data_IF_447224599200
#
_entry.id   IF_447224599200
#
_cell.length_a   1.000
_cell.length_b   1.000
_cell.length_c   1.000
_cell.angle_alpha   90.00
_cell.angle_beta   90.00
_cell.angle_gamma   90.00
#
_symmetry.space_group_name_H-M   'P 1'
#
loop_
_entity.id
_entity.type
_entity.pdbx_description
1 polymer ?
#
# COMPACT_ATOMS: atom_id res chain seq x y z
N UNK A 1 -0.34 -1.00 -27.48
CA UNK A 1 -0.92 0.42 -27.58
C UNK A 1 -0.16 0.87 -27.06
N UNK A 2 0.40 2.46 -27.29
CA UNK A 2 0.70 3.27 -26.49
C UNK A 2 -0.12 4.36 -26.33
N UNK A 3 -0.95 4.60 -25.16
CA UNK A 3 -1.99 5.48 -25.57
C UNK A 3 -0.86 7.10 -25.27
N UNK A 4 -0.86 7.91 -26.22
CA UNK A 4 -0.04 9.35 -26.02
C UNK A 4 -1.46 10.08 -25.29
N UNK A 5 -0.92 10.68 -24.37
CA UNK A 5 -1.99 11.54 -23.91
C UNK A 5 -1.79 12.45 -24.07
N UNK A 6 -2.60 13.63 -24.65
CA UNK A 6 -2.76 15.07 -24.68
C UNK A 6 -2.83 15.91 -24.19
N UNK A 7 -3.11 16.83 -23.61
CA UNK A 7 -4.14 17.72 -23.18
C UNK A 7 -4.44 19.20 -24.52
N UNK A 8 -5.45 19.46 -24.58
CA UNK A 8 -6.38 20.81 -24.89
C UNK A 8 -7.06 21.38 -23.31
N UNK A 9 -7.17 22.85 -23.72
CA UNK A 9 -8.27 23.77 -23.11
C UNK A 9 -8.85 22.73 -22.12
N UNK A 10 -9.93 22.39 -23.21
CA UNK A 10 -11.15 21.64 -22.17
C UNK A 10 -10.95 20.55 -21.65
N UNK A 11 -9.89 19.83 -22.42
CA UNK A 11 -9.09 18.65 -20.78
C UNK A 11 -8.40 18.94 -19.82
N UNK A 12 -7.41 19.99 -19.81
CA UNK A 12 -6.98 20.26 -18.95
C UNK A 12 -7.53 21.15 -18.16
N UNK A 13 -8.56 21.74 -18.42
CA UNK A 13 -10.04 22.26 -17.61
C UNK A 13 -10.33 21.57 -16.64
N UNK A 14 -10.91 20.38 -16.95
CA UNK A 14 -11.40 19.03 -16.52
C UNK A 14 -10.90 18.46 -15.23
N UNK A 15 -9.55 18.31 -15.72
CA UNK A 15 -8.64 17.40 -14.75
C UNK A 15 -8.34 18.90 -13.75
N UNK A 16 -8.21 19.89 -14.01
CA UNK A 16 -8.08 21.34 -13.01
C UNK A 16 -8.99 21.80 -12.50
N UNK A 17 -10.03 21.55 -12.33
CA UNK A 17 -11.17 22.09 -11.77
C UNK A 17 -10.85 22.94 -10.31
N UNK A 18 -9.68 22.56 -9.61
CA UNK A 18 -9.42 22.59 -8.53
C UNK A 18 -8.18 24.43 -8.36
N UNK A 19 -7.74 23.99 -9.35
CA UNK A 19 -6.81 25.61 -9.82
C UNK A 19 -7.54 26.50 -9.81
N UNK A 20 -6.54 27.32 -8.94
CA UNK A 20 -7.08 28.82 -8.49
C UNK A 20 -6.77 30.00 -9.54
N UNK A 21 -6.31 29.47 -11.17
CA UNK A 21 -6.13 30.64 -11.92
C UNK A 21 -6.84 30.06 -13.53
N UNK A 22 -6.79 31.18 -14.02
CA UNK A 22 -7.40 30.44 -15.42
C UNK A 22 -5.95 29.86 -16.38
N UNK A 23 -6.60 28.61 -16.98
CA UNK A 23 -6.01 27.90 -17.73
C UNK A 23 -5.85 28.21 -19.17
N UNK A 24 -4.85 28.50 -19.59
CA UNK A 24 -4.15 29.19 -20.73
C UNK A 24 -3.86 28.36 -21.70
N UNK A 25 -3.74 28.70 -23.10
CA UNK A 25 -2.54 28.12 -24.17
C UNK A 25 -1.09 28.11 -23.40
N UNK A 26 -0.49 28.29 -22.42
CA UNK A 26 0.81 28.79 -22.12
C UNK A 26 0.62 27.34 -21.59
N UNK A 27 -0.64 26.97 -19.89
CA UNK A 27 -0.21 25.97 -18.97
C UNK A 27 -0.94 24.82 -20.23
N UNK A 28 -1.41 24.57 -21.43
CA UNK A 28 -1.87 23.60 -22.15
C UNK A 28 -0.59 23.41 -22.43
N UNK A 29 0.76 23.97 -23.05
CA UNK A 29 1.59 24.23 -23.55
C UNK A 29 2.82 23.57 -22.87
N UNK A 30 3.27 24.06 -21.44
CA UNK A 30 3.90 23.52 -20.08
C UNK A 30 3.30 22.01 -20.13
N UNK A 31 2.50 21.54 -19.84
CA UNK A 31 1.71 20.13 -19.96
C UNK A 31 2.58 19.07 -20.83
N UNK A 32 1.94 19.64 -22.07
CA UNK A 32 2.17 18.76 -22.94
C UNK A 32 3.46 18.50 -23.61
N UNK A 33 4.43 19.68 -22.80
CA UNK A 33 5.61 19.49 -23.12
C UNK A 33 6.30 18.94 -21.91
N UNK A 34 6.16 18.63 -20.73
CA UNK A 34 6.73 17.56 -19.76
C UNK A 34 6.05 16.47 -20.20
N UNK A 35 5.23 16.53 -20.49
CA UNK A 35 4.97 14.91 -21.63
C UNK A 35 5.56 14.58 -22.41
N UNK A 36 6.30 15.33 -23.45
CA UNK A 36 6.59 14.93 -24.53
C UNK A 36 8.51 14.68 -23.60
N UNK A 37 9.17 15.41 -22.93
CA UNK A 37 9.81 15.46 -22.07
C UNK A 37 10.10 13.85 -21.61
N UNK A 38 8.92 12.76 -21.06
CA UNK A 38 8.96 12.25 -19.99
C UNK A 38 8.94 10.52 -21.41
N UNK A 39 8.14 11.42 -22.40
CA UNK A 39 8.19 10.38 -23.48
C UNK A 39 9.54 9.85 -23.98
N UNK A 40 9.83 11.05 -24.63
CA UNK A 40 11.62 11.54 -25.19
C UNK A 40 12.45 10.05 -23.99
N UNK A 41 12.77 10.19 -22.93
CA UNK A 41 13.60 9.93 -22.09
C UNK A 41 13.45 8.60 -21.79
N UNK A 42 12.25 7.91 -21.74
CA UNK A 42 11.46 6.39 -22.09
C UNK A 42 11.30 5.49 -23.36
N UNK A 43 11.55 6.52 -24.53
CA UNK A 43 11.68 5.91 -26.00
C UNK A 43 13.22 5.35 -26.38
N UNK A 44 14.11 6.11 -25.79
CA UNK A 44 15.42 5.82 -25.58
C UNK A 44 15.96 4.22 -25.47
N UNK A 45 15.54 3.83 -24.30
CA UNK A 45 15.97 2.47 -24.09
C UNK A 45 15.03 1.85 -23.08
N UNK A 46 15.06 0.52 -23.16
CA UNK A 46 14.01 -0.07 -22.40
C UNK A 46 14.66 -0.72 -20.86
N UNK A 47 14.75 0.56 -19.53
CA UNK A 47 15.89 0.52 -18.64
C UNK A 47 14.92 1.28 -17.94
N UNK A 48 14.75 1.38 -15.89
CA UNK A 48 14.52 1.66 -15.51
C UNK A 48 14.71 3.54 -15.05
N UNK A 49 13.68 4.37 -15.66
CA UNK A 49 13.99 5.81 -15.70
C UNK A 49 13.04 6.82 -14.44
N UNK A 50 13.71 7.70 -14.36
CA UNK A 50 13.20 8.82 -13.41
C UNK A 50 11.61 8.96 -13.46
N UNK A 51 10.69 9.09 -12.57
CA UNK A 51 9.35 9.17 -12.93
C UNK A 51 8.42 7.53 -12.81
N UNK A 52 9.27 6.37 -13.39
CA UNK A 52 8.76 5.38 -13.38
C UNK A 52 7.79 4.60 -11.83
N UNK A 53 7.34 3.77 -12.12
CA UNK A 53 6.58 2.98 -11.60
C UNK A 53 6.83 2.44 -10.97
N UNK A 54 7.15 1.86 -9.28
CA UNK A 54 7.21 0.16 -9.38
C UNK A 54 6.54 -0.50 -8.49
N UNK A 55 6.39 -1.90 -8.77
CA UNK A 55 5.65 -2.65 -7.79
C UNK A 55 6.90 -3.42 -6.86
N UNK A 56 7.00 -2.68 -5.70
CA UNK A 56 7.85 -3.21 -4.72
C UNK A 56 7.26 -3.95 -3.85
N UNK A 57 8.27 -5.09 -2.81
CA UNK A 57 8.13 -5.46 -2.33
C UNK A 57 9.16 -6.06 -1.07
N UNK A 58 9.21 -5.57 0.34
CA UNK A 58 10.25 -5.88 1.23
C UNK A 58 10.33 -7.03 1.46
N UNK A 59 11.33 -7.52 1.93
CA UNK A 59 11.85 -8.62 2.53
C UNK A 59 10.74 -9.14 3.90
N UNK A 60 10.30 -8.37 4.60
CA UNK A 60 9.26 -8.49 5.66
C UNK A 60 7.92 -8.81 4.64
N UNK A 61 7.60 -8.64 3.56
CA UNK A 61 6.72 -8.33 3.22
C UNK A 61 5.45 -7.71 2.53
N UNK A 62 6.43 -6.81 2.97
CA UNK A 62 5.00 -5.03 2.95
C UNK A 62 5.27 -4.80 1.46
N UNK A 63 3.90 -4.76 0.43
CA UNK A 63 3.77 -4.26 -0.16
C UNK A 63 3.34 -3.29 -1.11
N UNK A 64 3.73 -2.30 -1.82
CA UNK A 64 3.88 -1.02 -2.25
C UNK A 64 3.58 -1.08 -3.86
N UNK A 65 2.22 -0.81 -4.07
CA UNK A 65 2.41 -1.01 -5.68
C UNK A 65 2.39 -0.23 -6.50
N UNK A 66 2.50 0.88 -6.12
CA UNK A 66 2.81 2.06 -6.92
C UNK A 66 4.18 3.10 -6.21
N UNK A 67 4.96 2.62 -5.63
CA UNK A 67 6.34 3.06 -5.41
C UNK A 67 7.10 4.15 -7.20
N UNK A 68 7.71 5.05 -6.47
CA UNK A 68 8.09 5.88 -7.28
C UNK A 68 9.65 6.21 -7.64
N UNK A 69 9.96 6.05 -8.85
CA UNK A 69 11.52 6.05 -8.98
C UNK A 69 11.44 7.71 -9.33
N UNK A 70 11.97 8.50 -8.08
CA UNK A 70 12.32 9.83 -7.86
C UNK A 70 13.64 10.13 -8.68
N UNK A 71 14.77 9.67 -8.65
CA UNK A 71 16.11 10.11 -8.98
C UNK A 71 17.09 8.30 -9.32
N UNK A 72 18.08 8.56 -10.38
CA UNK A 72 18.63 7.67 -10.75
C UNK A 72 20.17 8.18 -10.74
N UNK A 73 20.82 7.63 -9.79
CA UNK A 73 22.62 7.90 -10.11
C UNK A 73 23.52 6.85 -9.92
N UNK A 74 23.86 6.83 -11.09
CA UNK A 74 24.58 5.52 -11.48
C UNK A 74 23.61 4.51 -11.79
N UNK A 75 23.68 3.17 -10.98
CA UNK A 75 23.33 1.78 -10.85
C UNK A 75 21.96 1.94 -10.08
N UNK A 76 21.37 2.72 -9.48
CA UNK A 76 20.74 3.29 -7.93
C UNK A 76 19.78 4.12 -8.20
N UNK A 77 18.47 3.95 -8.07
CA UNK A 77 17.15 4.08 -7.97
C UNK A 77 17.14 5.04 -6.82
N UNK A 78 16.70 6.22 -6.30
CA UNK A 78 15.87 6.74 -4.91
C UNK A 78 14.69 6.25 -5.16
N UNK A 79 13.94 5.67 -4.37
CA UNK A 79 13.00 5.07 -4.66
C UNK A 79 11.35 5.69 -3.51
N UNK A 80 10.38 6.65 -3.98
CA UNK A 80 9.52 7.13 -2.43
C UNK A 80 8.75 5.35 -2.51
N UNK A 81 8.13 4.88 -1.56
CA UNK A 81 7.50 3.74 -1.39
C UNK A 81 6.03 4.25 -1.27
N UNK A 82 5.48 5.01 -0.24
CA UNK A 82 4.13 5.68 -0.72
C UNK A 82 4.35 7.29 -1.15
N UNK A 83 4.54 7.78 -2.33
CA UNK A 83 4.22 8.80 -3.30
C UNK A 83 3.25 9.45 -2.73
N UNK A 84 3.29 10.35 -1.94
CA UNK A 84 1.92 11.58 -1.92
C UNK A 84 1.62 12.30 -3.34
N UNK A 85 2.85 13.40 -3.21
CA UNK A 85 2.70 14.36 -4.43
C UNK A 85 4.16 13.85 -5.18
N UNK A 86 3.99 13.60 -6.60
CA UNK A 86 5.03 13.68 -7.49
C UNK A 86 5.02 15.02 -8.34
N UNK A 87 5.54 16.23 -8.20
CA UNK A 87 6.04 17.07 -8.94
C UNK A 87 7.08 16.76 -10.07
N UNK A 88 6.72 17.18 -11.77
CA UNK A 88 7.35 16.96 -12.39
C UNK A 88 7.82 18.37 -12.97
N UNK A 89 8.92 18.88 -13.19
CA UNK A 89 9.45 19.95 -13.79
C UNK A 89 10.13 19.88 -15.22
N UNK A 90 10.74 20.73 -15.94
CA UNK A 90 11.66 21.10 -16.94
C UNK A 90 13.00 21.48 -16.11
N UNK A 91 13.63 20.13 -15.74
CA UNK A 91 15.14 20.70 -15.46
C UNK A 91 16.26 20.56 -16.64
N UNK A 92 16.20 21.66 -17.20
CA UNK A 92 17.25 22.47 -18.56
C UNK A 92 16.88 20.90 -20.00
N UNK A 93 15.85 20.86 -20.37
CA UNK A 93 15.33 20.07 -21.79
C UNK A 93 15.03 18.18 -20.91
N UNK A 94 15.06 18.37 -19.71
CA UNK A 94 14.68 16.86 -18.97
C UNK A 94 13.71 17.01 -17.87
N UNK A 95 12.63 16.35 -18.11
CA UNK A 95 11.94 15.72 -16.82
C UNK A 95 12.48 15.19 -15.41
N UNK A 96 12.45 15.99 -14.71
CA UNK A 96 12.92 15.84 -13.34
C UNK A 96 11.76 15.64 -12.02
N UNK A 97 11.93 15.29 -11.17
CA UNK A 97 11.00 15.41 -10.26
C UNK A 97 11.16 15.85 -8.54
N UNK A 98 10.37 15.88 -7.89
CA UNK A 98 9.97 16.42 -6.48
C UNK A 98 8.84 15.91 -6.00
N UNK A 99 9.25 14.64 -5.42
CA UNK A 99 8.03 13.94 -4.40
C UNK A 99 8.11 14.04 -2.69
N UNK A 100 6.97 14.36 -2.50
CA UNK A 100 6.44 14.05 -1.42
C UNK A 100 6.23 12.68 -1.04
N UNK A 101 6.62 12.17 0.38
CA UNK A 101 5.90 11.01 0.92
C UNK A 101 7.37 10.21 1.61
N UNK A 102 7.07 8.93 1.68
CA UNK A 102 7.95 7.70 2.96
C UNK A 102 7.09 6.76 2.55
N UNK A 103 7.91 5.77 3.44
CA UNK A 103 9.13 5.64 3.03
C UNK A 103 10.40 6.02 2.20
N UNK A 104 11.63 5.67 2.04
CA UNK A 104 12.91 6.17 1.11
C UNK A 104 13.09 4.96 1.31
N UNK A 105 14.18 4.40 -0.20
CA UNK A 105 14.79 3.38 -0.09
C UNK A 105 15.32 3.75 -1.28
N UNK A 106 16.54 2.64 -1.62
CA UNK A 106 17.65 3.03 -2.28
C UNK A 106 18.08 1.37 -2.87
N UNK A 107 17.16 1.19 -4.59
CA UNK A 107 17.39 -0.27 -5.34
C UNK A 107 18.30 -0.16 -6.50
N UNK A 108 18.98 -1.51 -6.67
CA UNK A 108 19.55 -1.42 -8.03
C UNK A 108 18.83 -1.82 -9.06
N UNK A 109 19.08 -0.60 -10.20
CA UNK A 109 17.82 -0.81 -11.05
C UNK A 109 18.14 -2.17 -11.95
N UNK A 110 18.88 -2.81 -12.26
CA UNK A 110 19.42 -3.84 -12.44
C UNK A 110 18.26 -5.15 -12.18
N UNK A 111 18.06 -5.12 -11.07
CA UNK A 111 17.42 -5.96 -10.29
C UNK A 111 15.77 -5.68 -10.41
N UNK A 112 15.56 -4.55 -11.09
CA UNK A 112 14.18 -4.72 -11.21
C UNK A 112 13.96 -5.49 -12.97
N UNK A 113 12.12 -5.43 -12.91
CA UNK A 113 11.54 -6.82 -13.92
C UNK A 113 10.94 -5.65 -14.62
N UNK A 114 10.68 -5.66 -16.06
CA UNK A 114 9.69 -5.39 -16.53
C UNK A 114 8.20 -5.46 -16.35
N UNK A 115 7.45 -4.66 -16.00
CA UNK A 115 6.05 -4.94 -15.40
C UNK A 115 4.71 -4.69 -16.00
N UNK A 116 5.13 -3.94 -17.11
CA UNK A 116 3.88 -3.18 -18.49
C UNK A 116 4.38 -1.45 -18.25
N UNK A 117 3.31 -1.15 -17.96
CA UNK A 117 2.49 0.52 -18.02
C UNK A 117 1.60 0.94 -17.19
N UNK A 118 1.87 1.77 -16.80
CA UNK A 118 0.86 2.64 -15.72
C UNK A 118 0.31 4.05 -15.82
N UNK A 119 -0.39 4.49 -15.84
CA UNK A 119 -0.76 5.71 -15.52
C UNK A 119 -0.55 6.63 -14.69
N UNK A 120 0.38 7.02 -14.44
CA UNK A 120 0.46 7.92 -13.44
C UNK A 120 0.01 9.41 -13.43
N UNK A 121 -0.69 10.14 -12.24
CA UNK A 121 -0.63 11.50 -11.65
C UNK A 121 0.63 12.19 -11.67
N UNK A 122 0.72 13.14 -12.22
CA UNK A 122 2.09 13.87 -11.55
C UNK A 122 1.21 15.69 -11.46
N UNK A 123 1.78 16.51 -10.95
CA UNK A 123 1.75 17.85 -10.49
C UNK A 123 3.14 18.82 -11.25
N UNK A 124 2.77 20.19 -11.70
CA UNK A 124 3.39 21.03 -12.46
C UNK A 124 2.89 22.06 -11.32
N UNK A 125 3.82 23.28 -11.35
CA UNK A 125 3.61 24.60 -11.04
C UNK A 125 2.93 25.19 -12.20
N UNK A 126 1.81 25.95 -12.26
CA UNK A 126 1.15 26.53 -13.33
C UNK A 126 2.23 27.67 -13.58
N UNK A 127 1.60 29.06 -14.24
CA UNK A 127 2.22 30.22 -14.58
C UNK A 127 1.98 31.26 -13.41
N UNK A 128 0.92 31.00 -12.71
CA UNK A 128 0.20 31.71 -11.78
C UNK A 128 1.37 31.84 -10.37
N UNK A 129 0.55 32.42 -8.84
CA UNK A 129 1.71 32.21 -7.84
C UNK A 129 1.83 30.69 -7.51
N UNK A 130 2.82 30.34 -6.71
CA UNK A 130 3.21 29.39 -6.16
C UNK A 130 2.16 28.97 -4.67
N UNK A 131 0.98 28.54 -4.82
CA UNK A 131 -0.18 28.47 -3.50
C UNK A 131 -0.16 27.08 -3.84
N UNK A 132 -1.19 26.07 -2.67
CA UNK A 132 -1.84 25.08 -2.63
C UNK A 132 -2.67 24.65 -3.97
N UNK A 133 -3.54 25.42 -4.30
CA UNK A 133 -4.01 25.95 -5.87
C UNK A 133 -3.44 26.36 -7.00
N UNK A 134 -2.07 26.77 -7.02
CA UNK A 134 -1.88 26.73 -8.06
C UNK A 134 -0.15 26.25 -9.02
N UNK A 135 -1.14 24.55 -8.43
CA UNK A 135 -0.32 23.57 -9.30
C UNK A 135 -1.25 22.91 -9.86
N UNK A 136 -1.13 22.45 -11.47
CA UNK A 136 -1.78 21.88 -12.19
C UNK A 136 -1.27 20.36 -12.10
N UNK A 137 -2.70 19.51 -11.82
CA UNK A 137 -2.53 17.83 -12.25
C UNK A 137 -2.20 17.71 -13.53
N UNK A 138 -1.75 16.55 -14.23
CA UNK A 138 -1.98 16.03 -15.42
C UNK A 138 -1.39 14.15 -15.50
N UNK A 139 -2.07 13.77 -16.20
CA UNK A 139 -1.96 12.46 -16.23
C UNK A 139 -0.73 11.99 -17.25
N UNK A 140 0.11 10.63 -17.04
CA UNK A 140 0.98 10.67 -18.15
C UNK A 140 1.50 8.96 -17.78
N UNK A 141 1.38 8.12 -19.03
CA UNK A 141 2.02 6.44 -18.89
C UNK A 141 3.43 6.47 -18.61
N UNK A 142 3.73 5.89 -18.17
CA UNK A 142 5.30 5.65 -17.37
C UNK A 142 5.05 4.14 -17.52
N UNK A 143 6.54 3.81 -17.47
CA UNK A 143 6.47 2.51 -17.02
C UNK A 143 6.45 1.91 -16.31
N UNK A 144 5.99 0.21 -15.74
CA UNK A 144 5.82 -0.15 -14.09
C UNK A 144 6.71 -0.99 -14.45
N UNK A 145 7.47 -1.50 -13.31
CA UNK A 145 8.90 -1.87 -12.86
C UNK A 145 8.92 -3.51 -11.46
N UNK A 146 8.81 -4.48 -11.47
CA UNK A 146 8.41 -5.44 -10.02
C UNK A 146 10.13 -5.14 -10.04
N UNK A 147 10.11 -4.88 -8.64
CA UNK A 147 11.20 -5.29 -7.43
C UNK A 147 11.13 -6.18 -6.12
N UNK A 148 11.23 -7.26 -5.37
CA UNK A 148 11.22 -7.69 -4.46
C UNK A 148 12.47 -7.76 -3.75
N UNK A 149 12.88 -7.16 -2.86
CA UNK A 149 14.20 -7.44 -1.94
C UNK A 149 14.37 -9.04 -1.96
N UNK A 150 15.66 -9.15 -2.03
CA UNK A 150 15.84 -10.94 -1.67
C UNK A 150 16.17 -11.05 0.06
N UNK A 151 15.92 -12.71 -0.29
CA UNK A 151 15.78 -13.11 0.86
C UNK A 151 14.77 -13.21 1.66
N UNK A 152 13.57 -13.20 1.31
CA UNK A 152 12.12 -12.79 2.08
C UNK A 152 11.96 -13.73 3.64
N UNK A 153 11.43 -13.21 4.52
CA UNK A 153 11.53 -13.37 6.11
C UNK A 153 10.59 -14.54 6.02
N UNK A 154 9.26 -14.19 5.42
CA UNK A 154 8.03 -14.93 5.66
C UNK A 154 7.47 -15.56 4.39
N UNK A 155 8.39 -16.78 4.26
CA UNK A 155 7.47 -17.72 3.05
C UNK A 155 6.94 -16.96 1.64
N UNK A 156 7.32 -16.01 1.43
CA UNK A 156 6.59 -15.18 0.09
C UNK A 156 5.23 -14.44 0.47
N UNK A 157 4.66 -14.45 1.61
CA UNK A 157 3.99 -13.74 2.48
C UNK A 157 4.24 -12.32 1.94
N UNK A 158 2.50 -11.28 1.49
CA UNK A 158 2.75 -10.26 1.52
C UNK A 158 1.91 -9.78 1.72
N UNK A 159 1.45 -7.99 2.21
CA UNK A 159 0.45 -7.77 2.29
C UNK A 159 -0.79 -6.94 1.17
N UNK A 160 -0.01 -7.36 -0.20
CA UNK A 160 -0.76 -7.32 -0.97
C UNK A 160 -2.18 -8.21 -0.96
N UNK A 161 -2.26 -9.00 -0.44
CA UNK A 161 -3.33 -10.43 -0.47
C UNK A 161 -3.21 -11.11 1.21
N UNK A 162 -2.86 -10.68 1.96
CA UNK A 162 -2.40 -11.22 3.20
C UNK A 162 -2.64 -10.36 4.08
N UNK A 163 -3.07 -10.41 5.34
CA UNK A 163 -2.94 -9.65 6.94
C UNK A 163 -1.59 -9.96 7.44
N UNK A 164 -0.65 -8.80 8.14
CA UNK A 164 0.28 -9.52 9.18
C UNK A 164 -0.15 -8.72 10.43
N UNK A 165 -0.01 -9.58 11.25
CA UNK A 165 0.18 -9.36 13.01
C UNK A 165 1.26 -9.29 13.47
N UNK A 166 1.55 -8.45 14.17
CA UNK A 166 2.52 -8.20 14.91
C UNK A 166 2.25 -8.55 16.33
N UNK A 167 2.86 -9.13 16.75
CA UNK A 167 2.58 -9.87 18.48
C UNK A 167 3.95 -10.05 19.24
N UNK A 168 3.73 -9.11 20.18
CA UNK A 168 4.58 -9.42 21.74
C UNK A 168 4.01 -10.26 22.31
N UNK A 169 5.36 -11.13 22.81
CA UNK A 169 5.18 -11.69 23.51
C UNK A 169 5.51 -11.31 25.42
N UNK A 170 4.50 -11.35 26.55
CA UNK A 170 4.82 -11.06 27.31
C UNK A 170 4.55 -12.25 28.44
N UNK A 171 5.88 -12.08 29.37
CA UNK A 171 6.12 -13.01 30.20
C UNK A 171 5.16 -12.69 31.56
N UNK A 172 4.33 -13.50 32.26
CA UNK A 172 3.76 -13.50 32.91
C UNK A 172 4.21 -12.93 34.25
N UNK A 173 4.04 -12.20 35.18
CA UNK A 173 5.02 -12.13 36.13
C UNK A 173 4.73 -12.60 37.78
N UNK A 174 3.64 -13.26 37.38
CA UNK A 174 3.27 -13.98 38.74
C UNK A 174 2.83 -15.47 38.32
N UNK A 175 3.22 -15.27 37.42
CA UNK A 175 2.83 -17.29 36.96
C UNK A 175 4.57 -17.84 36.21
N UNK A 176 4.98 -18.46 36.94
CA UNK A 176 6.23 -18.87 36.01
C UNK A 176 5.94 -19.30 34.93
N UNK A 177 6.60 -19.09 33.93
CA UNK A 177 6.04 -19.83 32.41
C UNK A 177 5.31 -19.43 31.41
N UNK A 178 3.76 -19.01 31.70
CA UNK A 178 2.94 -18.35 31.01
C UNK A 178 3.69 -16.91 30.40
N UNK A 179 2.31 -16.42 29.35
CA UNK A 179 2.71 -15.96 28.19
C UNK A 179 1.74 -15.10 28.09
N UNK A 180 1.16 -13.76 28.07
CA UNK A 180 0.01 -13.26 27.16
C UNK A 180 0.66 -12.77 25.88
N UNK A 181 -0.05 -13.07 24.80
CA UNK A 181 0.60 -12.35 23.14
C UNK A 181 -0.27 -11.47 23.10
N UNK A 182 -0.29 -9.93 22.81
CA UNK A 182 -0.69 -8.95 22.50
C UNK A 182 -0.22 -8.59 21.40
N UNK A 183 -1.05 -8.41 20.41
CA UNK A 183 -1.24 -7.56 19.09
C UNK A 183 -2.23 -5.85 19.15
N UNK A 184 -2.51 -5.36 17.99
CA UNK A 184 -3.20 -3.87 18.17
C UNK A 184 -4.33 -4.23 17.90
N UNK A 185 -4.38 -5.36 17.37
CA UNK A 185 -6.20 -6.17 17.73
C UNK A 185 -6.67 -7.45 18.62
N UNK A 186 -5.89 -7.27 19.45
CA UNK A 186 -6.19 -8.66 20.12
C UNK A 186 -5.26 -8.75 21.50
N UNK A 187 -5.70 -9.52 22.46
CA UNK A 187 -5.14 -9.92 23.77
C UNK A 187 -4.93 -11.42 23.76
N UNK A 188 -4.63 -12.42 23.65
CA UNK A 188 -4.44 -13.94 23.97
C UNK A 188 -3.50 -14.12 25.39
N UNK A 189 -3.88 -15.17 25.99
CA UNK A 189 -3.71 -15.75 27.41
C UNK A 189 -2.62 -17.02 27.59
N UNK A 190 -2.93 -17.51 26.47
CA UNK A 190 -1.96 -18.66 25.83
C UNK A 190 -1.47 -18.81 24.63
N UNK A 191 -0.76 -19.87 24.70
CA UNK A 191 -0.08 -20.49 23.09
C UNK A 191 -1.12 -20.91 22.42
N UNK A 192 -2.04 -21.74 23.32
CA UNK A 192 -3.52 -22.35 22.58
C UNK A 192 -4.58 -21.89 22.01
N UNK A 193 -4.51 -20.49 22.80
CA UNK A 193 -5.30 -19.28 22.25
C UNK A 193 -4.74 -18.82 20.94
N UNK A 194 -3.37 -18.71 20.50
CA UNK A 194 -2.71 -18.18 19.82
C UNK A 194 -2.91 -19.36 18.58
N UNK A 195 -2.34 -20.70 18.65
CA UNK A 195 -2.38 -21.18 17.64
C UNK A 195 -4.03 -21.52 17.15
N UNK A 196 -5.13 -21.44 17.93
CA UNK A 196 -6.26 -21.58 17.43
C UNK A 196 -6.27 -20.24 16.88
N UNK A 197 -6.39 -19.26 16.91
CA UNK A 197 -6.48 -17.78 16.15
C UNK A 197 -5.74 -18.25 14.66
N UNK A 198 -4.58 -18.84 15.27
CA UNK A 198 -3.83 -18.82 13.99
C UNK A 198 -4.36 -19.52 13.28
N UNK A 199 -4.93 -20.99 13.25
CA UNK A 199 -5.77 -22.18 12.96
C UNK A 199 -7.15 -21.05 11.83
N UNK A 200 -7.61 -20.31 12.66
CA UNK A 200 -8.93 -19.78 12.08
C UNK A 200 -8.67 -18.52 11.20
N UNK A 201 -7.32 -18.35 11.25
CA UNK A 201 -7.05 -17.41 10.11
C UNK A 201 -6.80 -18.07 8.90
N UNK A 202 -6.40 -19.16 8.81
CA UNK A 202 -5.85 -19.97 7.95
C UNK A 202 -4.48 -19.24 7.94
N UNK A 203 -3.78 -18.97 9.17
CA UNK A 203 -2.24 -18.11 8.50
C UNK A 203 -1.06 -18.95 9.48
N UNK A 204 -0.30 -18.71 9.61
CA UNK A 204 1.40 -19.40 9.51
C UNK A 204 1.84 -18.51 10.93
N UNK A 205 2.70 -18.79 11.86
CA UNK A 205 3.23 -18.25 12.89
C UNK A 205 4.85 -18.13 12.37
N UNK A 206 5.22 -16.98 12.61
CA UNK A 206 6.71 -16.90 12.66
C UNK A 206 7.65 -16.24 13.31
N UNK A 207 8.75 -16.45 14.13
CA UNK A 207 9.50 -15.47 14.80
C UNK A 207 9.91 -14.03 14.19
N UNK A 208 9.42 -12.97 14.73
CA UNK A 208 9.63 -11.67 14.83
C UNK A 208 11.18 -11.37 14.53
N UNK A 209 11.08 -9.96 14.33
CA UNK A 209 12.60 -9.60 14.24
C UNK A 209 12.88 -9.07 15.46
N UNK A 210 12.35 -8.49 16.70
CA UNK A 210 12.68 -8.02 17.80
C UNK A 210 12.41 -9.64 18.55
N UNK A 211 13.27 -9.17 19.66
CA UNK A 211 13.18 -9.84 20.53
C UNK A 211 11.55 -10.41 21.55
N UNK A 212 11.31 -11.70 21.41
CA UNK A 212 9.62 -11.98 22.48
C UNK A 212 8.80 -11.26 21.58
N UNK A 213 8.95 -11.29 20.00
CA UNK A 213 8.05 -10.81 19.07
C UNK A 213 8.02 -12.09 18.20
N UNK A 214 6.69 -12.24 17.71
CA UNK A 214 6.37 -13.28 16.50
C UNK A 214 5.20 -12.49 15.82
N UNK A 215 5.30 -13.09 14.39
CA UNK A 215 4.28 -12.22 13.03
C UNK A 215 3.31 -13.60 13.03
N UNK A 216 2.18 -13.55 12.70
CA UNK A 216 1.25 -14.07 12.20
C UNK A 216 1.03 -13.58 10.73
N UNK A 217 1.35 -14.54 9.66
CA UNK A 217 0.61 -13.89 8.61
C UNK A 217 -0.78 -15.12 8.13
N UNK A 218 -1.78 -14.39 8.00
CA UNK A 218 -3.23 -14.76 7.53
C UNK A 218 -4.22 -14.05 6.68
N UNK A 219 -5.26 -14.74 6.99
CA UNK A 219 -6.56 -13.80 6.79
C UNK A 219 -6.55 -12.49 7.48
N UNK A 220 -7.55 -11.65 6.96
CA UNK A 220 -7.95 -10.11 7.84
C UNK A 220 -9.09 -10.28 8.73
N UNK A 221 -8.48 -10.20 10.04
CA UNK A 221 -9.84 -10.40 10.87
C UNK A 221 -10.53 -9.27 10.68
N UNK A 222 -11.39 -9.28 10.77
CA UNK A 222 -12.33 -7.84 10.93
C UNK A 222 -13.59 -7.98 12.20
N UNK A 223 -13.76 -7.14 12.93
CA UNK A 223 -14.45 -7.77 13.95
C UNK A 223 -15.82 -6.72 13.88
N UNK A 224 -16.93 -7.56 14.25
CA UNK A 224 -18.79 -6.77 13.77
C UNK A 224 -18.81 -6.51 15.37
N UNK A 225 -19.73 -5.40 15.56
CA UNK A 225 -20.48 -5.52 16.58
C UNK A 225 -21.80 -5.86 15.92
N UNK A 226 -22.69 -6.15 16.10
CA UNK A 226 -24.16 -6.24 16.36
C UNK A 226 -25.28 -6.49 17.14
N UNK A 227 -26.31 -5.86 17.12
CA UNK A 227 -26.95 -6.08 17.95
C UNK A 227 -28.26 -7.63 17.94
N UNK A 228 -28.58 -7.92 19.56
CA UNK A 228 -29.04 -9.36 19.26
C UNK A 228 -29.88 -10.03 18.71
N UNK A 229 -30.97 -8.83 17.48
CA UNK A 229 -31.99 -9.28 16.71
C UNK A 229 -31.46 -9.89 15.59
N UNK A 230 -30.55 -8.93 15.24
CA UNK A 230 -29.15 -9.09 13.83
C UNK A 230 -28.70 -10.43 14.30
N UNK A 231 -28.20 -10.92 15.00
CA UNK A 231 -27.17 -11.94 15.94
C UNK A 231 -28.44 -13.41 15.64
N UNK A 232 -29.65 -12.93 16.18
CA UNK A 232 -30.82 -14.14 16.14
C UNK A 232 -31.28 -14.86 14.60
N UNK A 233 -31.03 -13.50 13.67
CA UNK A 233 -31.46 -13.35 12.49
C UNK A 233 -30.29 -14.16 11.51
N UNK A 234 -29.16 -14.12 11.79
CA UNK A 234 -28.08 -15.05 11.39
C UNK A 234 -28.14 -16.57 11.23
N UNK A 235 -29.21 -17.18 11.64
CA UNK A 235 -29.58 -18.71 11.63
C UNK A 235 -28.59 -19.59 12.02
N UNK A 236 -27.74 -20.40 10.90
CA UNK A 236 -26.41 -21.25 10.78
C UNK A 236 -25.52 -20.37 10.26
N UNK A 237 -25.50 -19.46 9.77
CA UNK A 237 -24.50 -18.66 9.66
C UNK A 237 -23.30 -18.34 10.31
N UNK A 238 -22.25 -18.81 10.33
CA UNK A 238 -20.96 -19.19 10.72
C UNK A 238 -20.56 -20.22 11.89
N UNK A 239 -19.40 -20.46 12.22
CA UNK A 239 -19.00 -21.22 13.70
C UNK A 239 -19.27 -20.43 14.87
N UNK A 240 -20.27 -21.09 15.53
CA UNK A 240 -20.06 -20.37 17.01
C UNK A 240 -18.95 -20.85 17.30
N UNK A 241 -18.58 -19.80 18.64
CA UNK A 241 -17.48 -20.16 19.47
C UNK A 241 -17.63 -19.08 20.97
N UNK A 242 -17.94 -20.27 21.83
CA UNK A 242 -18.12 -19.56 23.00
C UNK A 242 -17.45 -18.81 23.86
N UNK A 243 -16.50 -19.13 23.61
CA UNK A 243 -15.21 -18.10 23.93
C UNK A 243 -14.16 -17.74 22.83
N UNK A 244 -14.20 -16.32 22.69
CA UNK A 244 -12.77 -16.71 21.65
C UNK A 244 -12.43 -15.13 21.87
N UNK A 245 -11.28 -15.01 22.35
CA UNK A 245 -10.45 -13.30 22.47
C UNK A 245 -10.69 -12.79 23.95
N UNK A 246 -11.57 -13.25 24.61
CA UNK A 246 -12.19 -12.95 25.48
C UNK A 246 -13.42 -12.20 25.67
N UNK A 247 -13.79 -12.78 24.26
CA UNK A 247 -15.01 -12.26 24.15
C UNK A 247 -16.60 -13.12 24.77
N UNK A 248 -17.74 -12.96 25.05
CA UNK A 248 -18.70 -13.93 24.85
C UNK A 248 -18.68 -14.89 23.61
N UNK A 249 -20.07 -15.32 23.61
CA UNK A 249 -20.25 -16.16 22.17
C UNK A 249 -19.97 -15.50 20.99
N UNK A 250 -19.08 -15.73 20.34
CA UNK A 250 -18.91 -14.94 18.86
C UNK A 250 -19.31 -16.00 17.47
N UNK A 251 -20.06 -15.30 16.46
CA UNK A 251 -20.33 -16.20 14.94
C UNK A 251 -18.69 -15.86 14.35
N UNK A 252 -17.64 -16.96 13.87
CA UNK A 252 -17.24 -16.50 12.93
C UNK A 252 -17.77 -17.04 11.47
N UNK A 253 -17.27 -16.17 10.63
CA UNK A 253 -17.39 -16.08 8.80
C UNK A 253 -16.28 -15.82 8.10
N UNK A 254 -16.20 -17.10 7.23
CA UNK A 254 -14.82 -17.04 6.90
C UNK A 254 -14.66 -17.30 5.41
N UNK A 255 -13.88 -16.13 4.64
CA UNK A 255 -14.21 -15.30 3.75
C UNK A 255 -13.34 -15.87 2.75
N UNK A 256 -12.99 -16.86 1.81
CA UNK A 256 -11.85 -17.78 0.92
C UNK A 256 -11.54 -16.48 -0.06
N UNK A 257 -12.14 -16.01 -0.57
CA UNK A 257 -12.04 -15.68 -1.93
C UNK A 257 -11.13 -13.97 -1.60
N UNK A 258 -11.76 -13.38 -0.58
CA UNK A 258 -11.46 -12.46 -0.18
C UNK A 258 -10.44 -12.35 1.01
N UNK A 259 -10.09 -13.52 1.11
CA UNK A 259 -8.82 -13.65 2.98
C UNK A 259 -9.19 -12.63 3.88
N UNK A 260 -10.41 -13.21 4.40
CA UNK A 260 -11.40 -12.38 5.27
C UNK A 260 -11.73 -13.34 6.22
N UNK A 261 -11.67 -13.16 7.24
CA UNK A 261 -12.82 -13.40 8.75
C UNK A 261 -13.34 -12.46 9.25
N UNK A 262 -14.87 -12.96 9.36
CA UNK A 262 -15.33 -11.76 10.24
C UNK A 262 -15.93 -12.45 11.67
N UNK A 263 -15.43 -11.86 12.56
CA UNK A 263 -15.93 -12.02 13.67
C UNK A 263 -16.95 -11.10 14.38
N UNK A 264 -18.24 -11.56 14.70
CA UNK A 264 -19.20 -11.02 14.88
C UNK A 264 -19.54 -11.20 16.65
N UNK A 265 -19.63 -10.09 17.12
CA UNK A 265 -19.98 -10.28 18.69
C UNK A 265 -21.16 -9.34 19.21
N UNK A 266 -22.05 -9.53 19.94
CA UNK A 266 -23.64 -9.19 20.49
C UNK A 266 -22.48 -7.82 21.10
N UNK A 267 -23.57 -6.47 20.72
CA UNK A 267 -23.21 -5.40 21.59
C UNK A 267 -24.48 -4.68 22.34
N UNK A 268 -24.95 -5.05 23.50
CA UNK A 268 -26.21 -5.31 23.77
C UNK A 268 -26.44 -3.66 24.26
N UNK A 269 -25.21 -2.87 23.90
CA UNK A 269 -25.78 -1.37 23.37
C UNK A 269 -26.41 -0.77 22.22
N UNK A 270 -26.37 -1.96 21.30
CA UNK A 270 -26.71 -1.45 19.79
C UNK A 270 -28.62 -2.02 19.61
#
# INVERSE_FOLDING_TARGET
MNTKIRYDLDSLELANGDFGYPITEKEVRKVNRMLELMENVRSRQMCPTEGDCVEFVSRSGDYFGKAHIERITGKYADICLIPETVFCFDDMGKAAYDTTGSPWTQVNIRNMKPAGTEIRIFRTWGFGKRSSTGSLRFDAPVRKWEYREPNPLYDGYTTRNWFRYHIMKHRDKERTGEYTFRSDSFTLYSRSELDELAAILKGRLYKGILPDSLVLWGYRMDIKEISREQWNGMGQHGQIRMKFMGYSPVRIHTDNENHTVTVYRINDSL
#
